data_IF_137559000813
#
_entry.id   IF_137559000813
#
_cell.length_a   1.000
_cell.length_b   1.000
_cell.length_c   1.000
_cell.angle_alpha   90.00
_cell.angle_beta   90.00
_cell.angle_gamma   90.00
#
_symmetry.space_group_name_H-M   'P 1'
#
loop_
_entity.id
_entity.type
_entity.pdbx_description
1 polymer ?
#
# COMPACT_ATOMS: atom_id res chain seq x y z
N UNK A 1 2.89 23.00 7.17
CA UNK A 1 3.79 21.35 6.99
C UNK A 1 2.93 20.28 6.12
N UNK A 2 3.61 20.22 5.17
CA UNK A 2 2.42 18.91 4.10
C UNK A 2 2.34 18.22 5.11
N UNK A 3 0.66 17.14 4.91
CA UNK A 3 0.29 16.24 5.99
C UNK A 3 0.75 14.78 4.55
N UNK A 4 1.44 14.31 5.55
CA UNK A 4 2.28 12.85 4.73
C UNK A 4 1.45 11.93 5.34
N UNK A 5 1.01 10.66 4.67
CA UNK A 5 0.50 9.99 4.88
C UNK A 5 1.56 8.23 4.96
N UNK A 6 1.06 7.35 5.42
CA UNK A 6 1.93 6.48 5.88
C UNK A 6 1.70 5.59 4.74
N UNK A 7 2.29 4.76 3.53
CA UNK A 7 1.46 3.78 2.73
C UNK A 7 2.58 2.60 3.10
N UNK A 8 1.88 0.97 2.60
CA UNK A 8 2.44 -0.08 2.98
C UNK A 8 3.01 -0.14 1.64
N UNK A 9 4.30 -0.89 0.94
CA UNK A 9 4.56 -1.46 0.27
C UNK A 9 3.88 -2.57 -0.35
N UNK A 10 3.44 -2.49 -1.70
CA UNK A 10 2.74 -3.67 -2.04
C UNK A 10 4.10 -4.85 -2.59
N UNK A 11 4.87 -4.76 -2.37
CA UNK A 11 6.29 -5.43 -2.81
C UNK A 11 7.18 -5.53 -1.74
N UNK A 12 7.09 -4.96 -0.84
CA UNK A 12 8.29 -5.66 0.45
C UNK A 12 7.46 -5.18 1.58
N UNK A 13 6.63 -4.91 1.98
CA UNK A 13 5.63 -4.62 3.26
C UNK A 13 6.50 -3.24 3.85
N UNK A 14 7.45 -2.49 3.39
CA UNK A 14 7.65 -1.68 3.92
C UNK A 14 6.29 -0.54 4.40
N UNK A 15 6.55 0.31 5.11
CA UNK A 15 5.99 1.66 5.26
C UNK A 15 6.65 2.64 4.86
N UNK A 16 6.23 3.68 3.80
CA UNK A 16 6.70 4.75 3.19
C UNK A 16 6.03 6.46 3.33
N UNK A 17 6.25 7.39 3.96
CA UNK A 17 6.12 8.18 4.18
C UNK A 17 5.91 9.03 3.58
N UNK A 18 4.64 9.48 2.89
CA UNK A 18 4.59 10.32 1.21
C UNK A 18 3.76 11.40 1.10
N UNK A 19 4.38 12.61 1.04
CA UNK A 19 3.46 13.99 1.27
C UNK A 19 2.29 13.44 0.59
N UNK A 20 0.91 14.56 0.90
CA UNK A 20 -0.45 13.65 0.50
C UNK A 20 -0.63 14.35 -1.34
N UNK A 21 0.44 15.77 -1.63
CA UNK A 21 0.45 15.94 -3.01
C UNK A 21 1.25 15.04 -4.18
N UNK A 22 2.03 14.30 -3.38
CA UNK A 22 2.99 13.05 -4.04
C UNK A 22 2.24 11.75 -4.27
N UNK A 23 0.96 11.58 -3.24
CA UNK A 23 0.39 10.48 -3.54
C UNK A 23 -0.36 9.81 -5.08
N UNK A 24 -0.31 11.38 -6.17
CA UNK A 24 -0.67 11.15 -7.75
C UNK A 24 0.46 11.30 -8.59
N UNK A 25 1.68 11.72 -8.13
CA UNK A 25 3.07 11.59 -9.05
C UNK A 25 3.96 10.15 -8.65
N UNK A 26 3.16 8.94 -8.60
CA UNK A 26 3.95 8.03 -8.75
C UNK A 26 4.81 7.38 -7.38
N UNK A 27 4.36 7.78 -6.86
CA UNK A 27 5.75 7.49 -5.98
C UNK A 27 6.25 5.94 -5.49
N UNK A 28 7.32 5.95 -5.59
CA UNK A 28 8.30 4.75 -5.32
C UNK A 28 8.80 4.60 -3.59
N UNK A 29 8.69 3.69 -3.37
CA UNK A 29 9.03 3.06 -2.37
C UNK A 29 10.64 3.49 -1.60
N UNK A 30 10.68 3.74 -0.69
CA UNK A 30 12.25 3.67 -0.02
C UNK A 30 13.31 2.45 0.08
N UNK A 31 12.42 1.55 0.37
CA UNK A 31 12.83 0.37 0.26
C UNK A 31 13.59 -0.28 -0.98
N UNK A 32 12.39 -1.06 -1.35
CA UNK A 32 12.82 -1.41 -2.92
C UNK A 32 12.80 -1.29 -4.13
N UNK A 33 12.42 0.63 -4.27
CA UNK A 33 12.62 1.61 -4.98
C UNK A 33 11.08 1.05 -6.02
N UNK A 34 10.39 0.41 -6.21
CA UNK A 34 9.40 -0.15 -6.88
C UNK A 34 8.33 0.81 -6.30
N UNK A 35 7.20 0.95 -7.20
CA UNK A 35 5.89 1.89 -7.54
C UNK A 35 4.80 1.77 -6.69
N UNK A 36 4.75 2.63 -5.79
CA UNK A 36 3.55 1.90 -4.30
C UNK A 36 2.25 1.99 -4.85
N UNK A 37 2.06 2.87 -6.07
CA UNK A 37 0.54 2.16 -6.99
C UNK A 37 0.79 1.68 -8.32
N UNK A 38 0.28 0.61 -8.66
CA UNK A 38 0.88 -0.56 -9.26
C UNK A 38 -1.02 -0.91 -10.18
N UNK A 39 -2.11 0.00 -9.62
CA UNK A 39 -3.79 -0.32 -10.36
C UNK A 39 -3.61 -1.73 -10.54
N UNK A 40 -3.03 -2.77 -9.96
CA UNK A 40 -3.53 -3.69 -9.81
C UNK A 40 -3.59 -4.67 -7.95
N UNK A 41 -4.36 -5.43 -7.57
CA UNK A 41 -4.72 -5.99 -6.72
C UNK A 41 -3.52 -6.52 -6.17
N UNK A 42 -3.34 -6.71 -4.69
CA UNK A 42 -2.45 -7.19 -4.04
C UNK A 42 -2.72 -8.68 -3.67
N UNK A 43 -1.99 -9.52 -3.73
CA UNK A 43 -2.63 -11.02 -2.91
C UNK A 43 -2.43 -10.95 -1.29
N UNK A 44 -3.31 -11.08 -0.69
CA UNK A 44 -3.36 -10.76 0.88
C UNK A 44 -3.08 -12.20 1.21
N UNK A 45 -2.35 -11.90 2.32
CA UNK A 45 -2.56 -13.45 3.16
C UNK A 45 -2.19 -13.28 4.44
N UNK A 46 -2.06 -14.33 5.46
CA UNK A 46 -2.35 -13.86 7.09
C UNK A 46 -0.93 -13.17 7.41
N UNK A 47 0.57 -12.93 6.83
CA UNK A 47 1.64 -12.53 6.94
C UNK A 47 1.73 -10.82 6.43
N UNK A 48 0.89 -10.55 5.73
CA UNK A 48 0.53 -9.22 5.52
C UNK A 48 0.07 -8.26 5.36
N UNK A 49 -1.43 -8.79 5.45
CA UNK A 49 -2.48 -8.33 5.51
C UNK A 49 -2.83 -7.34 6.88
N UNK A 50 -2.34 -7.61 7.66
CA UNK A 50 -2.59 -6.84 9.31
C UNK A 50 -1.39 -5.35 8.76
N UNK A 51 -0.51 -5.89 8.10
CA UNK A 51 0.47 -4.41 8.42
C UNK A 51 0.02 -3.79 7.02
N UNK A 52 -1.08 -4.48 6.39
CA UNK A 52 -1.65 -3.38 4.90
C UNK A 52 -2.49 -2.55 5.85
N UNK A 53 -3.98 -2.93 6.31
CA UNK A 53 -4.54 -2.44 7.19
C UNK A 53 -4.54 -1.53 8.02
N UNK A 54 -3.35 -1.78 9.10
CA UNK A 54 -3.31 -0.93 9.92
C UNK A 54 -2.14 -0.21 9.69
N UNK A 55 -1.50 -0.24 8.75
CA UNK A 55 -0.35 1.20 8.58
C UNK A 55 -0.24 1.75 7.51
N UNK A 56 -1.27 1.75 6.82
CA UNK A 56 -1.69 2.58 5.75
C UNK A 56 -2.69 3.77 6.04
N UNK A 57 -2.60 5.30 5.73
CA UNK A 57 -3.43 5.75 6.14
C UNK A 57 -4.75 6.45 5.31
N UNK A 58 -4.07 5.64 4.40
CA UNK A 58 -4.95 5.83 2.97
C UNK A 58 -6.25 4.70 2.89
N UNK A 59 -7.96 5.07 2.59
CA UNK A 59 -8.17 3.42 2.24
C UNK A 59 -8.22 2.61 1.50
N UNK A 60 -8.29 1.08 2.30
CA UNK A 60 -7.86 -0.14 1.50
C UNK A 60 -9.11 -0.76 1.46
N UNK A 61 -9.25 -0.85 -0.06
CA UNK A 61 -10.22 -1.93 -0.05
C UNK A 61 -9.66 -4.12 -0.49
N UNK A 62 -10.49 -4.62 0.03
CA UNK A 62 -9.97 -5.82 0.34
C UNK A 62 -10.97 -6.76 -0.86
N UNK A 63 -11.01 -7.52 -1.60
CA UNK A 63 -11.76 -8.66 -1.48
C UNK A 63 -11.82 -9.71 -1.04
N UNK A 64 -12.54 -10.18 -0.55
CA UNK A 64 -12.63 -11.54 -0.03
C UNK A 64 -13.26 -12.35 -0.73
N UNK A 65 -12.50 -13.21 -1.24
CA UNK A 65 -13.30 -14.22 -1.93
C UNK A 65 -12.86 -15.52 -2.34
N UNK A 66 -13.28 -16.56 -3.22
CA UNK A 66 -12.82 -17.99 -3.08
C UNK A 66 -12.85 -18.78 -4.62
N UNK A 67 -11.94 -19.17 -5.00
CA UNK A 67 -12.26 -19.87 -6.43
C UNK A 67 -13.05 -20.60 -7.21
N UNK A 68 -14.10 -21.11 -6.31
CA UNK A 68 -15.31 -22.11 -6.72
C UNK A 68 -16.58 -20.67 -6.32
N UNK A 69 -16.55 -19.78 -5.69
CA UNK A 69 -17.84 -18.80 -6.25
C UNK A 69 -17.86 -18.25 -7.08
#
# INVERSE_FOLDING_TARGET
>A
MSDAQHIVCPHCAGVNRVPAESLVQAPKCGKCKQHLFVGKPVELTAANFQTHIARSDIPVLVDFWAPWC
#
